data_IF_866174017638
#
_entry.id   IF_866174017638
#
_cell.length_a   1.000
_cell.length_b   1.000
_cell.length_c   1.000
_cell.angle_alpha   90.00
_cell.angle_beta   90.00
_cell.angle_gamma   90.00
#
_symmetry.space_group_name_H-M   'P 1'
#
loop_
_entity.id
_entity.type
_entity.pdbx_description
1 polymer ?
#
# COMPACT_ATOMS: atom_id res chain seq x y z
N UNK A 1 -39.60 -7.32 0.84
CA UNK A 1 -39.20 -6.23 0.62
C UNK A 1 -38.31 -6.48 -0.55
N UNK A 2 -37.99 -7.14 -1.74
CA UNK A 2 -37.07 -7.44 -2.42
C UNK A 2 -36.59 -6.25 -3.09
N UNK A 3 -35.46 -5.88 -2.51
CA UNK A 3 -34.16 -4.72 -2.73
C UNK A 3 -34.34 -4.94 -4.73
N UNK A 4 -34.61 -4.01 -5.26
CA UNK A 4 -34.50 -3.88 -6.85
C UNK A 4 -33.62 -3.40 -6.85
N UNK A 5 -32.52 -4.14 -7.26
CA UNK A 5 -31.14 -2.84 -7.43
C UNK A 5 -31.14 -2.29 -9.37
N UNK A 6 -31.43 -0.82 -9.12
CA UNK A 6 -31.98 -0.40 -10.32
C UNK A 6 -30.80 -1.34 -11.16
N UNK A 7 -29.61 -1.18 -10.90
CA UNK A 7 -28.54 -1.91 -11.48
C UNK A 7 -28.59 -3.02 -12.19
N UNK A 8 -28.56 -3.83 -13.52
CA UNK A 8 -28.06 -4.96 -13.83
C UNK A 8 -26.71 -5.46 -13.44
N UNK A 9 -26.51 -6.68 -12.85
CA UNK A 9 -25.74 -7.24 -12.23
C UNK A 9 -24.32 -7.40 -13.50
N UNK A 10 -24.97 -7.99 -14.95
CA UNK A 10 -24.42 -8.76 -16.12
C UNK A 10 -24.20 -7.46 -16.91
N UNK A 11 -24.75 -6.29 -16.77
CA UNK A 11 -24.49 -4.78 -17.31
C UNK A 11 -23.45 -4.30 -16.89
N UNK A 12 -23.14 -4.19 -15.43
CA UNK A 12 -22.14 -3.68 -14.59
C UNK A 12 -20.40 -4.54 -14.93
N UNK A 13 -20.89 -6.01 -14.78
CA UNK A 13 -19.66 -6.45 -15.19
C UNK A 13 -19.59 -6.46 -16.60
N UNK A 14 -19.71 -6.46 -17.73
CA UNK A 14 -19.41 -5.75 -19.07
C UNK A 14 -18.81 -4.82 -19.33
N UNK A 15 -19.47 -3.85 -18.10
CA UNK A 15 -18.91 -2.20 -18.27
C UNK A 15 -17.47 -2.05 -17.53
N UNK A 16 -17.34 -3.33 -16.19
CA UNK A 16 -15.83 -3.32 -15.42
C UNK A 16 -15.00 -3.98 -16.11
N UNK A 17 -15.68 -5.03 -16.84
CA UNK A 17 -14.59 -5.80 -17.91
C UNK A 17 -14.06 -5.37 -19.21
N UNK A 18 -14.82 -4.52 -19.56
CA UNK A 18 -14.29 -3.06 -21.15
C UNK A 18 -13.60 -2.51 -20.79
N UNK A 19 -13.70 -2.09 -19.22
CA UNK A 19 -12.68 -1.20 -18.93
C UNK A 19 -11.31 -1.63 -18.58
N UNK A 20 -10.11 -1.15 -19.03
CA UNK A 20 -8.53 -1.92 -18.69
C UNK A 20 -8.35 -0.09 -18.23
N UNK A 21 -8.20 -0.23 -16.80
CA UNK A 21 -8.05 0.76 -15.90
C UNK A 21 -6.64 0.67 -16.04
N UNK A 22 -6.02 2.45 -16.37
CA UNK A 22 -5.02 2.47 -15.92
C UNK A 22 -4.51 2.67 -14.63
N UNK A 23 -3.20 2.03 -13.63
CA UNK A 23 -3.04 1.90 -13.03
C UNK A 23 -2.72 3.29 -12.02
N UNK A 24 -3.40 3.04 -10.66
CA UNK A 24 -2.85 4.39 -10.14
C UNK A 24 -1.66 4.81 -9.74
N UNK A 25 -0.48 4.34 -9.98
CA UNK A 25 0.53 4.51 -10.02
C UNK A 25 1.17 4.13 -11.50
N UNK A 26 2.59 4.98 -11.85
CA UNK A 26 3.40 3.99 -12.54
C UNK A 26 3.96 3.03 -12.48
N UNK A 27 3.97 1.97 -13.06
CA UNK A 27 4.98 0.83 -13.01
C UNK A 27 6.02 0.90 -12.56
N UNK A 28 6.98 0.13 -11.67
CA UNK A 28 7.94 0.00 -11.58
C UNK A 28 9.02 0.19 -13.19
N UNK A 29 8.47 -0.48 -14.29
CA UNK A 29 8.94 -0.28 -15.51
C UNK A 29 9.30 1.09 -16.21
N UNK A 30 8.57 1.95 -15.66
CA UNK A 30 8.43 3.57 -16.38
C UNK A 30 8.93 4.04 -15.93
N UNK A 31 10.09 4.50 -15.86
CA UNK A 31 11.32 5.12 -15.22
C UNK A 31 11.34 6.45 -15.19
N UNK A 32 10.58 7.02 -16.45
CA UNK A 32 10.49 8.58 -16.76
C UNK A 32 9.74 9.15 -16.04
N UNK A 33 8.31 8.38 -15.61
CA UNK A 33 7.48 8.79 -14.53
C UNK A 33 8.39 9.50 -12.86
N UNK A 34 9.03 7.95 -12.71
CA UNK A 34 9.79 8.20 -11.83
C UNK A 34 10.63 9.20 -11.40
N UNK A 35 11.44 9.27 -12.94
CA UNK A 35 12.47 10.38 -12.54
C UNK A 35 11.77 11.36 -12.43
N UNK A 36 10.89 12.17 -12.79
CA UNK A 36 9.90 13.33 -12.79
C UNK A 36 9.46 13.44 -11.59
N UNK A 37 8.94 12.21 -10.51
CA UNK A 37 9.18 11.94 -9.05
C UNK A 37 10.05 12.80 -8.15
N UNK A 38 11.40 11.91 -8.10
CA UNK A 38 12.52 12.08 -7.66
C UNK A 38 12.34 13.41 -8.09
N UNK A 39 12.61 14.09 -9.52
CA UNK A 39 12.82 15.81 -9.24
C UNK A 39 11.99 16.94 -8.67
N UNK A 40 10.35 15.99 -8.66
CA UNK A 40 9.91 17.07 -8.13
C UNK A 40 10.03 16.94 -6.19
N UNK A 41 10.32 15.72 -5.83
CA UNK A 41 10.44 15.50 -4.53
C UNK A 41 11.83 16.04 -3.99
N UNK A 42 12.70 16.29 -5.13
CA UNK A 42 13.89 16.84 -4.83
C UNK A 42 15.01 16.31 -3.78
N UNK A 43 16.41 16.37 -3.49
CA UNK A 43 17.13 15.95 -2.63
C UNK A 43 17.08 15.76 -1.37
N UNK A 44 16.49 16.38 -0.77
CA UNK A 44 15.91 16.14 1.08
C UNK A 44 15.41 15.22 0.38
N UNK A 45 14.14 15.08 0.42
CA UNK A 45 12.80 14.37 0.37
C UNK A 45 13.04 13.03 -0.40
N UNK A 46 14.44 12.70 -1.70
CA UNK A 46 15.03 11.46 -1.68
C UNK A 46 15.31 11.09 -0.60
N UNK A 47 16.27 11.90 0.18
CA UNK A 47 17.22 10.78 1.12
C UNK A 47 15.98 10.81 2.07
N UNK A 48 15.40 11.56 2.60
CA UNK A 48 14.45 10.85 3.70
C UNK A 48 13.83 9.86 3.55
N UNK A 49 13.11 9.77 2.35
CA UNK A 49 12.39 8.42 2.02
C UNK A 49 13.65 6.97 1.62
N UNK A 50 14.47 7.36 1.81
CA UNK A 50 15.42 6.11 1.60
C UNK A 50 15.94 6.05 2.90
N UNK A 51 16.13 6.55 3.80
CA UNK A 51 16.65 6.68 5.24
C UNK A 51 15.39 6.01 5.84
N UNK A 52 14.30 6.32 5.25
CA UNK A 52 12.92 5.62 6.22
C UNK A 52 12.74 4.18 5.51
N UNK A 53 12.69 3.89 4.09
CA UNK A 53 12.92 2.69 3.82
C UNK A 53 14.29 1.57 4.35
N UNK A 54 15.46 2.39 4.95
CA UNK A 54 16.54 1.35 4.84
C UNK A 54 16.31 1.45 6.52
N UNK A 55 15.64 1.91 7.30
CA UNK A 55 15.39 2.05 8.89
C UNK A 55 14.44 0.36 8.77
N UNK A 56 13.54 0.72 8.27
CA UNK A 56 12.14 -0.43 7.83
C UNK A 56 12.69 -1.68 7.38
N UNK A 57 14.02 -1.49 6.39
CA UNK A 57 14.40 -2.91 5.92
C UNK A 57 15.13 -3.81 6.76
N UNK A 58 15.87 -3.00 7.97
CA UNK A 58 16.59 -3.55 9.27
C UNK A 58 15.39 -4.13 10.41
N UNK A 59 14.37 -3.38 10.21
CA UNK A 59 13.13 -3.52 11.38
C UNK A 59 12.23 -4.78 10.92
N UNK A 60 12.24 -5.85 11.67
CA UNK A 60 11.54 -6.93 11.60
C UNK A 60 9.46 -6.47 11.63
N UNK A 61 8.82 -7.12 10.85
CA UNK A 61 7.93 -6.52 10.85
C UNK A 61 7.03 -7.27 12.20
N UNK A 62 6.03 -6.13 12.63
CA UNK A 62 5.74 -6.48 13.92
C UNK A 62 4.88 -7.98 13.55
N UNK A 63 4.41 -8.57 15.05
CA UNK A 63 3.42 -9.54 14.21
C UNK A 63 2.38 -9.41 14.64
N UNK A 64 1.14 -9.99 14.04
CA UNK A 64 0.03 -10.29 14.08
C UNK A 64 -0.60 -11.38 14.04
N UNK A 65 -0.59 -11.98 15.61
CA UNK A 65 -1.32 -13.09 15.88
C UNK A 65 -3.04 -13.09 15.81
N UNK A 66 -2.99 -14.30 15.65
CA UNK A 66 -4.75 -14.53 15.71
C UNK A 66 -5.51 -14.15 17.26
N UNK A 67 -4.74 -14.36 17.80
CA UNK A 67 -4.99 -13.87 19.10
C UNK A 67 -4.86 -12.55 19.00
N UNK A 68 -4.87 -11.35 18.42
CA UNK A 68 -4.78 -9.53 18.65
C UNK A 68 -6.47 -10.09 18.18
N UNK A 69 -6.70 -10.30 17.18
CA UNK A 69 -7.88 -10.25 16.18
C UNK A 69 -9.11 -10.91 17.31
N UNK A 70 -8.77 -11.77 18.42
CA UNK A 70 -9.70 -12.11 18.90
C UNK A 70 -10.31 -11.70 20.27
N UNK A 71 -8.82 -10.71 20.37
CA UNK A 71 -8.78 -9.79 21.36
C UNK A 71 -9.97 -8.82 21.61
N UNK A 72 -10.15 -8.01 20.45
CA UNK A 72 -11.10 -7.31 20.35
C UNK A 72 -12.73 -8.03 20.51
N UNK A 73 -12.96 -8.87 20.03
CA UNK A 73 -14.52 -9.86 20.46
C UNK A 73 -14.46 -9.67 21.92
N UNK A 74 -13.50 -9.80 22.61
CA UNK A 74 -13.22 -10.30 24.13
C UNK A 74 -13.13 -8.42 25.14
N UNK A 75 -12.40 -7.87 24.46
CA UNK A 75 -12.31 -6.96 25.33
C UNK A 75 -12.87 -5.51 24.83
N UNK A 76 -13.34 -5.24 23.30
CA UNK A 76 -13.86 -4.31 22.69
C UNK A 76 -12.65 -3.46 21.77
N UNK A 77 -11.43 -3.44 22.55
CA UNK A 77 -10.36 -3.29 22.15
C UNK A 77 -9.81 -3.28 20.66
N UNK A 78 -9.78 -2.67 20.25
CA UNK A 78 -9.59 -2.95 18.10
C UNK A 78 -7.88 -2.38 17.99
N UNK A 79 -7.11 -1.55 18.78
CA UNK A 79 -5.93 -0.67 18.55
C UNK A 79 -4.82 -1.53 18.58
N UNK A 80 -5.01 -2.93 19.46
CA UNK A 80 -4.30 -4.01 19.92
C UNK A 80 -3.33 -4.36 18.71
N UNK A 81 -4.92 -4.91 17.74
CA UNK A 81 -5.00 -5.72 16.45
C UNK A 81 -4.24 -4.18 15.23
N UNK A 82 -4.89 -3.28 15.24
CA UNK A 82 -4.84 -1.94 14.35
C UNK A 82 -3.61 -1.72 14.27
N UNK A 83 -2.84 -1.03 14.99
CA UNK A 83 -1.05 -0.64 15.18
C UNK A 83 -0.40 -1.94 14.59
N UNK A 84 0.14 -2.87 14.69
CA UNK A 84 0.86 -3.73 14.40
C UNK A 84 0.44 -3.79 12.81
N UNK A 85 -1.20 -4.21 12.89
CA UNK A 85 -1.56 -3.90 11.15
C UNK A 85 -1.21 -3.00 10.52
N UNK A 86 -1.06 -1.63 10.96
CA UNK A 86 -1.10 -0.03 10.37
C UNK A 86 0.43 -0.23 10.39
N UNK A 87 1.43 -0.14 10.93
CA UNK A 87 2.65 -0.58 10.94
C UNK A 87 3.20 -1.20 9.76
N UNK A 88 2.74 -2.78 9.59
CA UNK A 88 3.26 -3.67 8.52
C UNK A 88 2.82 -3.04 7.36
N UNK A 89 1.46 -2.23 6.84
CA UNK A 89 1.72 -1.16 5.93
C UNK A 89 2.20 -0.39 5.48
N UNK A 90 2.55 0.37 6.24
CA UNK A 90 3.92 1.62 6.35
C UNK A 90 4.89 1.31 5.48
N UNK A 91 5.63 0.24 6.76
CA UNK A 91 6.93 -0.63 6.22
C UNK A 91 6.67 -0.51 4.73
N UNK A 92 6.08 -1.74 4.27
CA UNK A 92 5.38 -2.02 2.90
C UNK A 92 5.71 -0.89 2.25
N UNK A 93 4.82 0.22 2.07
CA UNK A 93 4.79 1.56 1.59
C UNK A 93 6.08 1.90 1.57
N UNK A 94 6.70 2.33 2.23
CA UNK A 94 7.94 2.64 2.39
C UNK A 94 9.41 2.26 1.46
N UNK A 95 9.38 1.08 2.06
CA UNK A 95 10.07 -0.07 0.89
C UNK A 95 10.00 0.06 -0.32
N UNK A 96 8.51 -0.27 -1.02
CA UNK A 96 7.97 -0.69 -2.09
C UNK A 96 8.63 1.21 -3.11
N UNK A 97 7.94 1.92 -2.17
CA UNK A 97 8.69 3.34 -2.63
C UNK A 97 9.89 3.79 -2.85
N UNK A 98 10.52 3.22 -1.83
CA UNK A 98 12.23 3.78 -2.33
C UNK A 98 12.64 2.75 -3.46
N UNK A 99 12.45 1.48 -3.44
CA UNK A 99 12.78 0.59 -4.52
C UNK A 99 12.17 1.01 -6.14
N UNK A 100 11.10 1.98 -6.01
CA UNK A 100 10.39 2.39 -7.13
C UNK A 100 10.87 3.49 -7.32
N UNK A 101 11.84 4.49 -6.69
CA UNK A 101 12.61 5.88 -6.81
C UNK A 101 14.24 5.46 -7.07
N UNK A 102 14.71 4.35 -6.31
CA UNK A 102 15.69 3.93 -6.71
C UNK A 102 16.31 2.65 -7.74
N UNK A 103 15.70 1.74 -7.63
CA UNK A 103 15.35 0.66 -8.64
C UNK A 103 16.58 -0.09 -8.74
N UNK A 104 16.93 -0.89 -7.56
CA UNK A 104 18.38 -1.50 -7.32
C UNK A 104 18.49 -2.69 -6.95
N UNK A 105 16.63 -3.11 -6.65
CA UNK A 105 16.40 -4.46 -5.76
C UNK A 105 17.27 -4.58 -4.57
N UNK A 106 17.29 -3.27 -3.96
CA UNK A 106 18.14 -3.69 -2.64
C UNK A 106 16.95 -3.43 -1.49
N UNK A 107 15.38 -3.47 -1.63
CA UNK A 107 14.34 -2.99 -0.94
C UNK A 107 12.52 -3.94 -0.66
#
# INVERSE_FOLDING_TARGET
MTLHTQYNPITIEAALRAVKPTPPFPPIAERSAWHAVRQHLGAEGLAEALARAERDAQTPAPPLPATLWLDFARTGQRTNYEEPASLRRRMLWNLTLAECLENQGRF
#
